data_IF_375223505171
#
_entry.id   IF_375223505171
#
_cell.length_a   1.000
_cell.length_b   1.000
_cell.length_c   1.000
_cell.angle_alpha   90.00
_cell.angle_beta   90.00
_cell.angle_gamma   90.00
#
_symmetry.space_group_name_H-M   'P 1'
#
loop_
_entity.id
_entity.type
_entity.pdbx_description
1 polymer ?
#
# COMPACT_ATOMS: atom_id res chain seq x y z
N UNK A 1 11.29 -0.15 5.00
CA UNK A 1 10.09 -0.02 3.86
C UNK A 1 11.01 0.22 2.77
N UNK A 2 10.82 1.79 2.80
CA UNK A 2 11.27 2.32 1.59
C UNK A 2 13.14 1.69 0.63
N UNK A 3 13.37 0.41 1.07
CA UNK A 3 14.47 -0.01 0.66
C UNK A 3 13.61 -1.19 0.13
N UNK A 4 13.05 -1.96 0.47
CA UNK A 4 11.97 -3.40 -0.06
C UNK A 4 12.11 -3.65 -1.34
N UNK A 5 11.97 -2.17 -2.24
CA UNK A 5 11.84 -2.65 -3.10
C UNK A 5 12.63 -1.82 -4.36
N UNK A 6 13.76 -2.12 -5.48
CA UNK A 6 14.64 -1.86 -6.09
C UNK A 6 13.94 -1.80 -7.38
N UNK A 7 14.27 -0.77 -8.14
CA UNK A 7 14.44 -0.62 -9.61
C UNK A 7 14.10 -1.71 -10.44
N UNK A 8 15.01 -2.33 -10.73
CA UNK A 8 15.14 -3.92 -11.27
C UNK A 8 14.00 -5.00 -10.94
N UNK A 9 13.30 -4.71 -9.68
CA UNK A 9 12.68 -5.65 -9.24
C UNK A 9 10.98 -4.77 -10.00
N UNK A 10 10.25 -3.50 -9.48
CA UNK A 10 9.88 -2.75 -10.36
C UNK A 10 9.61 -2.90 -11.83
N UNK A 11 10.65 -2.62 -12.38
CA UNK A 11 10.68 -2.78 -14.05
C UNK A 11 10.61 -4.03 -14.33
N UNK A 12 10.76 -5.15 -13.78
CA UNK A 12 10.33 -6.44 -14.30
C UNK A 12 9.23 -6.95 -13.97
N UNK A 13 8.29 -6.10 -13.00
CA UNK A 13 6.74 -5.98 -12.10
C UNK A 13 6.46 -5.34 -13.77
N UNK A 14 6.47 -4.38 -14.20
CA UNK A 14 5.99 -3.19 -15.25
C UNK A 14 5.91 -4.16 -16.60
N UNK A 15 7.45 -4.66 -17.06
CA UNK A 15 6.96 -5.70 -18.16
C UNK A 15 6.32 -6.88 -18.14
N UNK A 16 5.84 -7.63 -16.39
CA UNK A 16 5.32 -8.10 -17.07
C UNK A 16 3.51 -8.11 -16.57
N UNK A 17 3.45 -6.61 -16.46
CA UNK A 17 2.03 -6.28 -16.46
C UNK A 17 1.87 -4.98 -16.60
N UNK A 18 1.82 -4.89 -18.16
CA UNK A 18 2.21 -3.97 -18.97
C UNK A 18 0.93 -2.59 -18.95
N UNK A 19 -0.27 -3.45 -18.62
CA UNK A 19 -1.65 -2.65 -18.22
C UNK A 19 -1.93 -2.33 -17.11
N UNK A 20 -1.51 -2.60 -16.17
CA UNK A 20 -1.18 -1.95 -14.55
C UNK A 20 -0.80 -0.43 -14.63
N UNK A 21 -1.40 0.39 -13.82
CA UNK A 21 -1.50 1.47 -13.27
C UNK A 21 -0.07 1.20 -12.10
N UNK A 22 0.82 2.19 -11.57
CA UNK A 22 1.78 1.72 -10.68
C UNK A 22 1.89 2.59 -9.81
N UNK A 23 0.57 2.67 -8.96
CA UNK A 23 0.52 3.53 -7.37
C UNK A 23 1.49 3.33 -6.45
N UNK A 24 2.31 4.42 -6.08
CA UNK A 24 3.32 3.96 -5.32
C UNK A 24 2.65 4.73 -3.74
N UNK A 25 3.06 4.12 -2.52
CA UNK A 25 2.85 4.74 -1.30
C UNK A 25 4.11 5.99 -1.29
N UNK A 26 4.15 6.94 -0.85
CA UNK A 26 5.50 7.98 -0.97
C UNK A 26 6.52 7.31 0.25
N UNK A 27 6.15 6.41 0.91
CA UNK A 27 7.41 6.27 1.82
C UNK A 27 8.31 5.36 0.62
N UNK A 28 8.77 6.27 -0.52
CA UNK A 28 9.87 4.98 -1.28
C UNK A 28 10.87 5.72 -1.77
N UNK A 29 11.46 5.03 -2.23
CA UNK A 29 13.22 5.61 -2.44
C UNK A 29 12.95 6.95 -4.09
N UNK A 30 13.40 7.47 -4.37
CA UNK A 30 12.91 8.20 -4.94
C UNK A 30 13.37 7.84 -6.86
N UNK A 31 14.34 6.66 -6.49
CA UNK A 31 14.46 5.92 -7.91
C UNK A 31 13.60 5.17 -8.41
N UNK A 32 12.53 4.27 -7.71
CA UNK A 32 11.30 4.17 -7.65
C UNK A 32 10.53 5.15 -8.39
N UNK A 33 10.48 5.87 -7.64
CA UNK A 33 9.05 7.22 -8.35
C UNK A 33 9.46 7.63 -9.07
N UNK A 34 10.49 7.62 -9.94
CA UNK A 34 10.64 7.76 -11.82
C UNK A 34 10.14 7.16 -12.37
N UNK A 35 9.84 5.95 -11.99
CA UNK A 35 9.38 5.00 -12.82
C UNK A 35 7.53 4.18 -11.98
N UNK A 36 7.51 5.20 -11.37
CA UNK A 36 5.95 4.56 -10.94
C UNK A 36 4.76 6.13 -11.78
N UNK A 37 3.37 5.32 -11.68
CA UNK A 37 2.78 6.31 -12.39
C UNK A 37 2.11 7.39 -11.75
N UNK A 38 1.77 6.99 -10.18
CA UNK A 38 1.02 8.04 -9.36
C UNK A 38 1.47 7.58 -7.81
N UNK A 39 1.89 8.36 -7.32
CA UNK A 39 2.18 8.50 -5.90
C UNK A 39 1.33 8.71 -4.78
N UNK A 40 0.93 8.45 -4.17
CA UNK A 40 0.20 8.29 -3.12
C UNK A 40 0.29 8.50 -1.41
N UNK A 41 0.06 9.46 -0.90
CA UNK A 41 0.06 9.67 0.97
C UNK A 41 -0.96 8.39 1.88
N UNK A 42 -0.96 8.33 2.28
CA UNK A 42 -1.92 7.20 3.41
C UNK A 42 -3.52 7.75 3.09
N UNK A 43 -3.83 9.44 3.66
CA UNK A 43 -4.72 9.86 3.35
C UNK A 43 -5.21 9.85 2.14
N UNK A 44 -4.31 10.34 0.91
CA UNK A 44 -5.13 10.34 -0.31
C UNK A 44 -5.30 9.15 -1.14
N UNK A 45 -4.86 8.34 -0.91
CA UNK A 45 -4.56 6.87 -1.38
C UNK A 45 -6.19 6.05 -1.76
N UNK A 46 -7.06 6.44 -1.45
CA UNK A 46 -8.53 5.74 -1.81
C UNK A 46 -8.84 7.00 -2.89
N UNK A 47 -8.94 8.33 -2.87
CA UNK A 47 -9.57 8.90 -3.77
C UNK A 47 -8.89 8.94 -4.77
N UNK A 48 -7.40 9.13 -4.90
CA UNK A 48 -6.12 9.12 -6.06
C UNK A 48 -6.86 8.27 -6.98
N UNK A 49 -6.72 6.73 -6.17
CA UNK A 49 -7.06 5.41 -6.85
C UNK A 49 -8.00 5.27 -7.24
N UNK A 50 -9.39 5.87 -6.64
CA UNK A 50 -10.86 6.15 -7.25
C UNK A 50 -10.67 6.78 -8.49
N UNK A 51 -9.91 7.89 -8.42
CA UNK A 51 -9.83 8.81 -9.96
C UNK A 51 -8.76 7.76 -11.22
N UNK A 52 -8.76 7.32 -10.84
CA UNK A 52 -7.53 6.28 -12.02
C UNK A 52 -8.26 6.09 -13.30
N UNK A 53 -8.71 6.00 -14.11
CA UNK A 53 -9.49 5.22 -15.57
C UNK A 53 -9.30 3.61 -15.60
N UNK A 54 -8.07 3.57 -15.05
CA UNK A 54 -7.30 2.13 -15.22
C UNK A 54 -7.82 1.51 -13.93
N UNK A 55 -9.17 -0.06 -14.63
CA UNK A 55 -9.14 -0.92 -12.97
C UNK A 55 -7.80 -1.63 -12.79
N UNK A 56 -7.32 -1.52 -13.25
CA UNK A 56 -5.59 -2.80 -13.09
C UNK A 56 -4.75 -1.64 -11.92
N UNK A 57 -4.32 -1.95 -11.07
CA UNK A 57 -3.62 -1.43 -9.89
C UNK A 57 -2.32 -2.11 -9.46
N UNK A 58 -1.36 -1.79 -9.83
CA UNK A 58 -0.38 -2.27 -9.25
C UNK A 58 0.28 -1.50 -8.15
N UNK A 59 0.38 -1.83 -6.94
CA UNK A 59 -0.07 -1.23 -5.35
C UNK A 59 1.62 -1.61 -4.37
N UNK A 60 2.17 -0.36 -4.47
CA UNK A 60 3.73 -0.83 -4.14
C UNK A 60 4.27 0.24 -3.00
N UNK A 61 4.88 0.14 -2.17
CA UNK A 61 5.87 -1.24 -1.37
C UNK A 61 4.44 -1.80 -0.33
N UNK A 62 3.71 -0.84 -0.07
CA UNK A 62 2.96 -1.14 1.49
C UNK A 62 1.36 -2.35 1.23
N UNK A 63 1.80 -3.57 1.40
CA UNK A 63 0.86 -4.03 1.10
C UNK A 63 -0.76 -4.21 1.81
N UNK A 64 -0.69 -3.52 2.86
CA UNK A 64 -1.57 -3.22 4.10
C UNK A 64 -2.38 -2.14 3.84
N UNK A 65 -1.84 -1.24 3.40
CA UNK A 65 -2.40 -0.06 2.89
C UNK A 65 -3.37 0.03 1.45
N UNK A 66 -2.34 -0.99 0.51
CA UNK A 66 -3.23 -1.21 -0.49
C UNK A 66 -4.29 -2.43 -0.53
N UNK A 67 -4.19 -3.54 0.49
CA UNK A 67 -5.07 -3.96 1.10
C UNK A 67 -6.17 -3.13 1.49
N UNK A 68 -6.06 -2.24 2.18
CA UNK A 68 -7.21 -1.46 2.68
C UNK A 68 -7.96 -0.81 1.53
N UNK A 69 -7.20 0.02 0.76
CA UNK A 69 -7.70 0.55 -0.60
C UNK A 69 -8.07 -0.42 -1.37
N UNK A 70 -8.00 -1.64 -1.81
CA UNK A 70 -8.81 -2.62 -2.41
C UNK A 70 -10.28 -3.19 -2.02
N UNK A 71 -10.63 -3.12 -0.45
CA UNK A 71 -11.55 -3.33 -0.37
C UNK A 71 -12.58 -2.41 -0.55
N UNK A 72 -12.17 -0.66 -0.10
CA UNK A 72 -13.37 0.07 -0.89
C UNK A 72 -13.75 0.74 -2.15
N UNK A 73 -12.65 -0.36 -3.41
CA UNK A 73 -12.81 -0.28 -4.58
C UNK A 73 -13.01 -1.29 -5.18
N UNK A 74 -13.63 -2.12 -4.84
CA UNK A 74 -14.34 -3.65 -5.25
C UNK A 74 -13.97 -3.64 -6.62
N UNK A 75 -14.46 -2.56 -7.34
CA UNK A 75 -14.41 -2.54 -9.26
C UNK A 75 -13.11 -2.64 -9.71
N UNK A 76 -12.06 -2.50 -9.08
CA UNK A 76 -10.50 -2.60 -9.68
C UNK A 76 -10.39 -4.00 -8.76
N UNK A 77 -9.02 -4.13 -9.82
CA UNK A 77 -8.37 -5.72 -9.54
C UNK A 77 -6.74 -5.02 -9.15
N UNK A 78 -6.51 -5.49 -7.69
CA UNK A 78 -4.91 -4.82 -7.21
C UNK A 78 -4.33 -6.08 -7.36
N UNK A 79 -2.72 -6.06 -7.88
CA UNK A 79 -1.28 -6.56 -7.82
C UNK A 79 -0.64 -6.02 -6.49
N UNK A 80 -0.01 -7.04 -5.35
CA UNK A 80 0.96 -5.68 -4.46
C UNK A 80 1.70 -7.34 -4.85
N UNK A 81 3.33 -6.28 -4.23
CA UNK A 81 4.54 -7.20 -4.20
C UNK A 81 4.61 -7.05 -2.63
N UNK A 82 4.98 -8.28 -2.12
CA UNK A 82 5.29 -8.99 -0.71
C UNK A 82 6.46 -7.19 -0.22
N UNK A 83 5.64 -6.60 1.11
CA UNK A 83 6.25 -5.61 1.37
C UNK A 83 5.34 -4.80 2.61
N UNK A 84 5.89 -3.91 3.32
CA UNK A 84 5.52 -3.02 3.87
C UNK A 84 6.25 -2.61 5.55
N UNK A 85 5.41 -2.13 6.27
CA UNK A 85 6.43 -1.50 7.18
C UNK A 85 6.72 -2.59 8.16
N UNK A 86 7.96 -3.01 8.47
CA UNK A 86 8.30 -4.13 9.32
C UNK A 86 7.37 -4.28 10.88
N UNK A 87 7.24 -2.64 11.08
CA UNK A 87 7.02 -2.23 12.42
C UNK A 87 5.02 -2.89 12.14
N UNK A 88 4.23 -2.32 11.59
CA UNK A 88 2.65 -2.62 11.23
C UNK A 88 2.52 -4.23 11.28
N UNK A 89 3.76 -5.03 10.27
CA UNK A 89 3.34 -6.55 10.24
C UNK A 89 3.52 -6.86 11.56
N UNK A 90 4.30 -6.65 11.93
CA UNK A 90 4.32 -7.56 13.74
C UNK A 90 3.01 -6.94 14.38
N UNK A 91 2.07 -5.92 14.20
CA UNK A 91 0.81 -5.96 15.25
C UNK A 91 0.23 -6.95 14.82
N UNK A 92 -0.20 -7.62 15.89
CA UNK A 92 -1.35 -8.48 15.07
C UNK A 92 -2.91 -8.19 16.14
N UNK A 93 -3.94 -8.92 15.93
CA UNK A 93 -5.35 -8.61 16.64
C UNK A 93 -5.01 -9.01 18.08
N UNK A 94 -4.37 -9.95 18.33
CA UNK A 94 -4.59 -10.22 19.61
C UNK A 94 -3.47 -9.21 20.47
N UNK A 95 -2.55 -8.24 19.77
CA UNK A 95 -2.18 -6.97 20.29
C UNK A 95 -2.74 -6.31 20.32
N UNK A 96 -3.95 -5.92 19.89
CA UNK A 96 -4.95 -4.62 19.57
C UNK A 96 -6.06 -5.17 20.93
N UNK A 97 -6.45 -6.52 20.92
CA UNK A 97 -7.72 -6.98 21.98
C UNK A 97 -6.54 -6.34 23.06
N UNK A 98 -5.10 -7.08 23.71
CA UNK A 98 -4.92 -6.96 24.91
C UNK A 98 -4.74 -5.68 25.17
N UNK A 99 -4.04 -4.58 24.21
CA UNK A 99 -4.35 -2.72 24.54
C UNK A 99 -5.70 -2.38 24.87
N UNK A 100 -6.82 -2.92 24.21
CA UNK A 100 -7.92 -2.15 24.59
C UNK A 100 -8.17 -3.09 26.16
N UNK A 101 -7.92 -4.06 25.97
CA UNK A 101 -8.49 -4.76 27.83
C UNK A 101 -7.84 -4.35 28.59
N UNK A 102 -6.45 -3.62 28.26
CA UNK A 102 -5.67 -2.88 29.46
C UNK A 102 -6.07 -1.15 29.43
N UNK A 103 -6.89 -0.68 28.80
CA UNK A 103 -6.88 0.41 28.59
C UNK A 103 -8.80 0.70 27.92
N UNK A 104 -9.50 0.30 28.77
CA UNK A 104 -10.49 0.45 28.11
C UNK A 104 -11.47 1.97 27.82
N UNK A 105 -10.92 2.72 28.91
CA UNK A 105 -11.25 3.59 28.36
C UNK A 105 -10.61 4.88 27.47
N UNK A 106 -9.74 4.34 26.66
CA UNK A 106 -8.85 5.25 25.60
C UNK A 106 -10.03 4.58 23.91
N UNK A 107 -9.36 6.19 23.39
CA UNK A 107 -9.92 5.72 22.09
C UNK A 107 -9.04 5.00 21.46
N UNK A 108 -9.02 4.08 20.48
CA UNK A 108 -7.58 3.55 19.44
C UNK A 108 -8.11 4.11 18.10
N UNK A 109 -6.75 4.96 17.76
CA UNK A 109 -6.53 5.52 16.74
C UNK A 109 -5.86 4.24 15.40
N UNK A 110 -6.19 4.27 14.69
CA UNK A 110 -5.32 3.32 13.66
C UNK A 110 -4.98 4.12 12.16
N UNK A 111 -3.52 4.37 12.04
CA UNK A 111 -3.56 4.92 10.64
C UNK A 111 -4.09 4.19 9.46
#
# INVERSE_FOLDING_TARGET
>A
MAEQLDVEMLSALKESNPDHTVVAYINTTSELKTICDVCVTSSSALKIVNNIDNDKILFIPDCNLGAWVEKQVPQKTFKFVHGGCPTHLRMSVRDVKKARAAHPEAKLLVH
#
